data_IF_190506254285
#
_entry.id   IF_190506254285
#
_cell.length_a   1.000
_cell.length_b   1.000
_cell.length_c   1.000
_cell.angle_alpha   90.00
_cell.angle_beta   90.00
_cell.angle_gamma   90.00
#
_symmetry.space_group_name_H-M   'P 1'
#
loop_
_entity.id
_entity.type
_entity.pdbx_description
1 polymer ?
#
# COMPACT_ATOMS: atom_id res chain seq x y z
N UNK A 1 -14.16 -7.61 -11.35
CA UNK A 1 -13.53 -8.26 -10.66
C UNK A 1 -11.80 -7.72 -9.73
N UNK A 2 -11.30 -6.67 -10.71
CA UNK A 2 -10.33 -5.93 -10.00
C UNK A 2 -10.98 -5.26 -9.05
N UNK A 3 -11.65 -4.97 -9.13
CA UNK A 3 -12.22 -4.06 -7.40
C UNK A 3 -12.23 -4.91 -6.18
N UNK A 4 -13.17 -5.96 -6.54
CA UNK A 4 -12.75 -7.22 -5.25
C UNK A 4 -11.37 -7.50 -4.97
N UNK A 5 -10.37 -7.97 -5.89
CA UNK A 5 -9.44 -8.25 -5.62
C UNK A 5 -8.68 -7.19 -4.84
N UNK A 6 -9.15 -5.48 -4.96
CA UNK A 6 -8.14 -4.45 -4.66
C UNK A 6 -9.02 -4.15 -3.14
N UNK A 7 -10.22 -4.58 -3.05
CA UNK A 7 -10.22 -4.40 -1.44
C UNK A 7 -9.84 -5.53 -0.96
N UNK A 8 -9.85 -6.81 -1.02
CA UNK A 8 -8.82 -7.88 -0.27
C UNK A 8 -6.91 -7.50 -0.69
N UNK A 9 -6.67 -7.15 -1.33
CA UNK A 9 -5.15 -6.37 -1.27
C UNK A 9 -5.14 -5.25 -0.22
N UNK A 10 -5.97 -4.20 -0.07
CA UNK A 10 -6.18 -3.08 1.20
C UNK A 10 -6.50 -3.68 2.32
N UNK A 11 -7.19 -5.07 2.75
CA UNK A 11 -7.47 -5.91 3.46
C UNK A 11 -6.39 -6.21 4.19
N UNK A 12 -5.77 -7.05 3.51
CA UNK A 12 -4.32 -7.95 3.81
C UNK A 12 -3.21 -7.17 3.84
N UNK A 13 -3.15 -5.48 3.53
CA UNK A 13 -2.18 -4.34 3.53
C UNK A 13 -2.76 -3.87 4.96
N UNK A 14 -3.41 -3.82 5.65
CA UNK A 14 -3.71 -3.24 6.93
C UNK A 14 -3.35 -4.38 8.04
N UNK A 15 -3.57 -5.71 7.59
CA UNK A 15 -3.04 -6.89 8.45
C UNK A 15 -1.74 -7.04 8.37
N UNK A 16 -0.90 -6.53 7.31
CA UNK A 16 0.33 -6.60 7.64
C UNK A 16 1.12 -6.20 8.37
N UNK A 17 2.30 -6.41 9.05
CA UNK A 17 3.04 -6.36 9.98
C UNK A 17 4.25 -5.31 9.05
N UNK A 18 4.53 -5.17 7.82
CA UNK A 18 5.56 -4.70 6.85
C UNK A 18 4.81 -4.21 5.33
N UNK A 19 3.95 -3.17 5.74
CA UNK A 19 2.55 -3.08 4.72
C UNK A 19 4.00 -2.88 3.23
N UNK A 20 4.90 -1.89 3.85
CA UNK A 20 5.76 -1.19 2.58
C UNK A 20 6.48 -2.42 1.66
N UNK A 21 7.07 -3.60 2.12
CA UNK A 21 7.78 -4.19 1.41
C UNK A 21 6.66 -4.90 0.42
N UNK A 22 5.31 -5.25 1.19
CA UNK A 22 4.38 -6.28 0.15
C UNK A 22 3.84 -4.71 -1.06
N UNK A 23 4.04 -3.32 -0.39
CA UNK A 23 3.19 -2.44 -1.27
C UNK A 23 4.28 -2.33 -2.73
N UNK A 24 5.59 -2.82 -2.17
CA UNK A 24 6.74 -2.85 -3.56
C UNK A 24 6.59 -4.08 -4.43
N UNK A 25 6.29 -5.35 -3.83
CA UNK A 25 5.87 -6.64 -4.15
C UNK A 25 4.74 -6.26 -5.56
N UNK A 26 3.47 -5.66 -4.95
CA UNK A 26 3.00 -5.15 -5.29
C UNK A 26 2.49 -4.26 -6.86
N UNK A 27 3.55 -3.76 -6.32
CA UNK A 27 3.81 -2.50 -7.97
C UNK A 27 4.70 -3.45 -8.53
N UNK A 28 5.48 -4.21 -8.33
CA UNK A 28 6.15 -4.91 -9.59
C UNK A 28 5.53 -6.11 -10.44
N UNK A 29 4.50 -6.97 -9.45
CA UNK A 29 3.23 -7.51 -9.72
C UNK A 29 2.15 -7.17 -10.80
N UNK A 30 1.53 -6.46 -10.51
CA UNK A 30 0.32 -5.37 -10.54
C UNK A 30 0.52 -4.55 -11.96
N UNK A 31 -0.62 -4.32 -12.50
CA UNK A 31 -0.44 -3.41 -13.76
C UNK A 31 -0.39 -1.76 -13.33
N UNK A 32 -0.10 -0.59 -13.66
CA UNK A 32 -0.14 0.43 -13.17
C UNK A 32 -1.50 1.42 -12.82
N UNK A 33 -2.80 1.04 -13.71
CA UNK A 33 -3.67 1.43 -13.42
C UNK A 33 -4.74 1.06 -12.34
N UNK A 34 -4.44 -0.94 -11.96
CA UNK A 34 -4.56 -1.57 -10.57
C UNK A 34 -3.94 -0.90 -9.17
N UNK A 35 -2.48 -0.93 -9.43
CA UNK A 35 -1.71 -0.77 -8.61
C UNK A 35 -2.30 0.93 -7.96
N UNK A 36 -2.85 2.07 -9.06
CA UNK A 36 -3.30 3.06 -8.66
C UNK A 36 -4.66 3.54 -7.76
N UNK A 37 -5.67 2.25 -8.49
CA UNK A 37 -6.82 2.31 -7.73
C UNK A 37 -6.65 1.51 -6.32
N UNK A 38 -5.82 0.56 -6.33
CA UNK A 38 -5.23 0.11 -4.54
C UNK A 38 -4.71 1.63 -3.56
N UNK A 39 -4.09 2.52 -4.35
CA UNK A 39 -3.94 3.88 -3.58
C UNK A 39 -4.70 4.61 -3.50
N UNK A 40 -5.65 4.75 -4.05
CA UNK A 40 -6.82 5.78 -4.12
C UNK A 40 -8.10 4.90 -3.03
N UNK A 41 -8.13 3.42 -2.83
CA UNK A 41 -8.66 3.06 -1.81
C UNK A 41 -7.69 3.56 -0.32
N UNK A 42 -6.04 3.20 -0.47
CA UNK A 42 -5.54 3.41 0.56
C UNK A 42 -5.44 4.72 1.21
N UNK A 43 -6.09 5.88 1.05
CA UNK A 43 -6.15 6.85 2.17
C UNK A 43 -7.12 6.57 3.57
N UNK A 44 -7.80 5.54 3.42
CA UNK A 44 -8.78 5.48 4.79
C UNK A 44 -8.36 4.67 5.61
N UNK A 45 -6.39 3.67 4.95
CA UNK A 45 -5.77 3.20 5.65
C UNK A 45 -4.62 3.92 5.69
N UNK A 46 -3.94 4.43 4.94
CA UNK A 46 -2.93 5.58 5.07
C UNK A 46 -2.61 6.71 6.19
N UNK A 47 -3.56 6.94 6.69
CA UNK A 47 -3.27 7.67 7.63
C UNK A 47 -2.98 7.12 9.24
N UNK A 48 -3.20 5.70 9.03
CA UNK A 48 -2.41 5.06 10.32
C UNK A 48 -0.69 4.60 9.51
N UNK A 49 -0.66 4.57 8.24
CA UNK A 49 0.20 3.91 7.83
C UNK A 49 1.79 5.19 7.73
N UNK A 50 0.79 6.55 7.10
CA UNK A 50 1.62 7.50 6.84
C UNK A 50 2.44 8.15 7.96
N UNK A 51 1.46 7.78 8.97
CA UNK A 51 2.32 8.18 10.52
C UNK A 51 3.56 7.32 10.84
N UNK A 52 3.21 6.14 10.08
CA UNK A 52 4.24 5.15 10.61
C UNK A 52 5.50 5.51 9.04
N UNK A 53 5.63 5.76 8.28
CA UNK A 53 6.09 6.62 7.03
C UNK A 53 6.79 7.56 7.29
N UNK A 54 6.73 8.66 8.26
CA UNK A 54 7.62 9.61 8.34
C UNK A 54 9.10 9.27 8.83
N UNK A 55 9.20 7.88 8.74
CA UNK A 55 10.40 7.15 8.91
C UNK A 55 11.07 7.16 7.63
N UNK A 56 10.83 7.41 6.81
CA UNK A 56 11.28 6.82 4.86
C UNK A 56 12.19 7.99 4.81
N UNK A 57 12.15 9.11 4.77
CA UNK A 57 12.84 10.31 3.99
C UNK A 57 13.55 11.33 5.11
N UNK A 58 14.39 10.78 6.35
CA UNK A 58 14.98 11.11 7.09
C UNK A 58 16.42 10.29 7.03
N UNK A 59 17.71 10.43 7.00
CA UNK A 59 18.80 9.81 7.62
C UNK A 59 19.12 8.63 6.33
N UNK A 60 20.39 8.67 5.44
CA UNK A 60 21.62 9.30 5.98
C UNK A 60 22.06 10.04 4.49
N UNK A 61 22.93 11.43 5.30
CA UNK A 61 24.25 12.11 4.66
C UNK A 61 25.43 10.91 4.63
#
# INVERSE_FOLDING_TARGET
EYEKGVDHLTNAIAVCGQPQQLLQVLQQTLPPPVFQMLLTKLPTISQRIVSAQSLAEDDVE
#
